data_IF_621669761697
#
_entry.id   IF_621669761697
#
_cell.length_a   1.000
_cell.length_b   1.000
_cell.length_c   1.000
_cell.angle_alpha   90.00
_cell.angle_beta   90.00
_cell.angle_gamma   90.00
#
_symmetry.space_group_name_H-M   'P 1'
#
loop_
_entity.id
_entity.type
_entity.pdbx_description
1 polymer ?
#
# COMPACT_ATOMS: atom_id res chain seq x y z
N UNK A 1 -5.77 21.89 6.18
CA UNK A 1 -6.80 20.95 6.49
C UNK A 1 -6.59 20.52 7.75
N UNK A 2 -7.58 19.91 8.58
CA UNK A 2 -7.34 19.51 9.85
C UNK A 2 -6.68 17.87 10.14
N UNK A 3 -5.62 17.89 10.79
CA UNK A 3 -4.76 16.83 10.97
C UNK A 3 -5.41 15.28 10.87
N UNK A 4 -6.56 15.45 11.67
CA UNK A 4 -7.78 14.32 11.71
C UNK A 4 -7.83 13.90 10.33
N UNK A 5 -8.10 14.44 9.55
CA UNK A 5 -8.52 14.73 7.85
C UNK A 5 -6.75 14.21 7.17
N UNK A 6 -6.29 14.86 7.55
CA UNK A 6 -5.06 13.76 7.04
C UNK A 6 -4.68 12.45 7.41
N UNK A 7 -4.80 12.11 8.53
CA UNK A 7 -4.70 10.64 9.11
C UNK A 7 -6.55 9.88 8.88
N UNK A 8 -7.35 10.12 8.57
CA UNK A 8 -8.28 9.73 7.41
C UNK A 8 -8.05 9.35 6.23
N UNK A 9 -7.75 10.36 5.28
CA UNK A 9 -7.32 10.38 4.05
C UNK A 9 -6.31 9.23 3.72
N UNK A 10 -5.40 9.04 4.55
CA UNK A 10 -4.42 7.94 4.79
C UNK A 10 -4.70 6.75 5.26
N UNK A 11 -5.34 6.47 6.24
CA UNK A 11 -6.35 5.17 6.43
C UNK A 11 -7.04 4.81 5.15
N UNK A 12 -7.57 5.83 4.35
CA UNK A 12 -8.22 5.49 3.23
C UNK A 12 -7.47 4.82 1.59
N UNK A 13 -6.29 5.11 1.92
CA UNK A 13 -5.43 4.76 0.59
C UNK A 13 -4.88 3.64 0.88
N UNK A 14 -4.12 3.41 2.45
CA UNK A 14 -4.02 2.12 2.93
C UNK A 14 -4.74 0.73 2.78
N UNK A 15 -6.58 1.05 3.25
CA UNK A 15 -7.29 0.27 2.83
C UNK A 15 -7.19 -0.07 1.51
N UNK A 16 -7.53 1.13 0.51
CA UNK A 16 -8.04 0.85 -0.85
C UNK A 16 -6.47 0.02 -1.72
N UNK A 17 -5.15 0.24 -1.07
CA UNK A 17 -4.12 -0.53 -1.69
C UNK A 17 -4.11 -1.98 -0.84
N UNK A 18 -4.79 -1.99 0.12
CA UNK A 18 -4.59 -3.28 0.88
C UNK A 18 -5.75 -4.51 0.18
N UNK A 19 -6.79 -3.47 -0.29
CA UNK A 19 -8.15 -4.27 -0.92
C UNK A 19 -7.48 -4.24 -2.32
N UNK A 20 -6.82 -3.64 -3.15
CA UNK A 20 -6.26 -3.52 -4.35
C UNK A 20 -5.14 -4.87 -4.30
N UNK A 21 -4.28 -4.97 -3.65
CA UNK A 21 -3.64 -6.19 -2.98
C UNK A 21 -4.00 -7.47 -2.93
N UNK A 22 -5.15 -7.51 -2.31
CA UNK A 22 -5.90 -8.62 -2.19
C UNK A 22 -6.36 -9.25 -3.77
N UNK A 23 -7.06 -8.42 -4.22
CA UNK A 23 -7.79 -8.57 -5.48
C UNK A 23 -6.50 -9.85 -6.80
N UNK A 24 -5.63 -8.65 -6.77
CA UNK A 24 -4.97 -9.43 -7.27
C UNK A 24 -4.01 -10.80 -6.72
N UNK A 25 -4.06 -10.62 -5.46
CA UNK A 25 -3.64 -12.40 -4.98
C UNK A 25 -4.80 -12.96 -4.86
N UNK A 26 -5.89 -12.77 -5.00
CA UNK A 26 -7.14 -14.08 -5.38
C UNK A 26 -6.78 -14.12 -7.15
N UNK A 27 -7.07 -12.95 -7.76
CA UNK A 27 -6.48 -13.44 -9.19
C UNK A 27 -5.98 -14.34 -9.68
N UNK A 28 -4.49 -13.85 -9.11
CA UNK A 28 -3.40 -14.76 -9.97
C UNK A 28 -3.25 -16.24 -9.09
N UNK A 29 -4.00 -16.19 -7.82
CA UNK A 29 -4.18 -17.48 -7.27
C UNK A 29 -4.86 -18.55 -7.77
N UNK A 30 -6.07 -18.26 -8.30
CA UNK A 30 -7.04 -18.57 -9.16
C UNK A 30 -6.30 -19.44 -10.35
N UNK A 31 -5.78 -18.15 -11.11
CA UNK A 31 -5.29 -18.98 -12.07
C UNK A 31 -3.85 -19.60 -12.07
N UNK A 32 -3.20 -19.53 -11.25
CA UNK A 32 -2.19 -21.20 -11.07
C UNK A 32 -2.97 -22.09 -10.36
N UNK A 33 -3.78 -22.12 -9.51
CA UNK A 33 -4.70 -23.51 -9.41
C UNK A 33 -4.88 -23.91 -10.60
N UNK A 34 -5.87 -23.00 -11.30
CA UNK A 34 -6.74 -23.46 -12.64
C UNK A 34 -5.42 -23.83 -13.72
N UNK A 35 -4.64 -23.91 -13.53
CA UNK A 35 -3.50 -24.11 -14.81
C UNK A 35 -2.37 -25.30 -14.71
N UNK A 36 -3.02 -26.29 -15.57
CA UNK A 36 -2.36 -27.63 -15.63
C UNK A 36 -0.68 -27.88 -15.68
N UNK A 37 -0.14 -26.88 -16.24
CA UNK A 37 0.76 -26.46 -17.01
C UNK A 37 1.83 -26.04 -16.07
N UNK A 38 2.88 -26.67 -15.34
CA UNK A 38 3.71 -26.54 -14.95
C UNK A 38 4.27 -25.09 -14.90
N UNK A 39 4.50 -24.56 -16.21
CA UNK A 39 5.37 -23.01 -16.75
C UNK A 39 4.64 -22.07 -16.54
N UNK A 40 3.50 -22.57 -16.67
CA UNK A 40 1.98 -21.25 -16.36
C UNK A 40 1.88 -21.04 -15.15
N UNK A 41 2.26 -21.93 -14.31
CA UNK A 41 1.94 -21.92 -12.62
C UNK A 41 2.86 -21.09 -12.11
N UNK A 42 4.42 -21.28 -12.56
CA UNK A 42 5.59 -20.75 -12.48
C UNK A 42 5.76 -18.91 -13.47
N UNK A 43 5.53 -18.82 -14.16
CA UNK A 43 5.23 -17.54 -14.99
C UNK A 43 3.93 -16.62 -13.83
N UNK A 44 2.88 -17.38 -13.68
CA UNK A 44 1.76 -16.82 -12.73
C UNK A 44 2.46 -16.00 -11.36
N UNK A 45 3.65 -17.03 -10.75
CA UNK A 45 3.87 -16.97 -9.59
C UNK A 45 4.96 -15.80 -9.50
N UNK A 46 5.51 -15.86 -10.44
CA UNK A 46 6.79 -14.62 -10.95
C UNK A 46 6.15 -13.43 -10.57
N UNK A 47 4.96 -13.75 -11.46
CA UNK A 47 4.40 -12.64 -11.86
C UNK A 47 3.49 -11.49 -10.49
N UNK A 48 3.27 -12.42 -9.60
CA UNK A 48 2.60 -12.59 -8.08
C UNK A 48 3.75 -11.74 -7.11
N UNK A 49 4.60 -12.24 -7.52
CA UNK A 49 5.71 -12.43 -6.84
C UNK A 49 6.44 -10.85 -7.03
N UNK A 50 6.16 -9.88 -8.07
CA UNK A 50 6.61 -8.72 -8.97
C UNK A 50 5.97 -7.74 -8.37
N UNK A 51 4.27 -8.60 -8.57
CA UNK A 51 3.65 -7.01 -8.20
C UNK A 51 3.54 -7.13 -6.42
N UNK A 52 3.95 -8.29 -5.46
CA UNK A 52 3.97 -8.19 -4.25
C UNK A 52 4.88 -6.84 -3.93
N UNK A 53 6.11 -6.60 -4.59
CA UNK A 53 7.36 -6.47 -4.56
C UNK A 53 6.91 -4.74 -4.99
N UNK A 54 6.53 -4.51 -5.99
CA UNK A 54 5.71 -3.30 -6.81
C UNK A 54 4.90 -2.50 -5.43
N UNK A 55 3.69 -3.34 -5.22
CA UNK A 55 2.74 -2.59 -4.23
C UNK A 55 3.74 -2.57 -2.62
N UNK A 56 4.95 -3.26 -2.40
CA UNK A 56 5.88 -3.11 -1.11
C UNK A 56 6.13 -1.45 -1.11
N UNK A 57 6.95 -1.23 -2.47
CA UNK A 57 7.34 -0.11 -2.91
C UNK A 57 6.56 1.10 -2.81
N UNK A 58 5.64 0.99 -3.51
CA UNK A 58 4.39 1.94 -3.36
C UNK A 58 3.56 2.69 -2.25
N UNK A 59 3.66 1.15 -1.39
CA UNK A 59 3.25 1.73 -0.01
C UNK A 59 4.27 2.22 1.16
N UNK A 60 5.20 1.62 0.71
CA UNK A 60 6.69 2.66 1.31
C UNK A 60 6.36 3.87 1.33
N UNK A 61 6.16 4.06 -0.35
CA UNK A 61 6.85 5.83 -0.76
C UNK A 61 5.41 6.29 -0.15
N UNK A 62 4.23 6.01 -0.26
CA UNK A 62 2.39 6.65 0.26
C UNK A 62 2.86 7.14 1.63
N UNK A 63 3.81 5.51 1.92
CA UNK A 63 3.93 5.97 4.30
C UNK A 63 4.68 6.96 4.41
N UNK A 64 5.86 7.21 3.19
CA UNK A 64 7.08 7.86 3.88
C UNK A 64 6.56 9.56 2.92
N UNK A 65 6.14 9.39 2.19
CA UNK A 65 5.18 11.15 1.31
C UNK A 65 4.06 11.22 2.60
N UNK A 66 3.34 10.61 2.93
CA UNK A 66 2.11 10.85 3.95
C UNK A 66 2.50 11.50 5.09
N UNK A 67 3.64 10.92 5.40
CA UNK A 67 4.42 11.02 6.71
C UNK A 67 5.07 12.69 6.91
N UNK A 68 5.88 12.70 5.48
CA UNK A 68 6.49 13.99 5.59
C UNK A 68 5.31 15.26 5.23
N UNK A 69 4.27 14.71 4.49
CA UNK A 69 3.27 15.71 4.15
C UNK A 69 1.96 16.18 5.86
N UNK A 70 1.82 14.62 6.58
CA UNK A 70 1.48 15.00 8.10
C UNK A 70 2.64 16.20 8.77
N UNK A 71 3.60 16.04 8.52
CA UNK A 71 4.72 16.69 9.63
C UNK A 71 4.98 17.67 9.45
N UNK A 72 4.82 18.10 8.04
CA UNK A 72 4.58 19.84 7.24
C UNK A 72 3.20 20.36 7.39
N UNK A 73 2.32 19.98 8.37
CA UNK A 73 1.40 20.68 8.96
C UNK A 73 1.92 21.34 10.15
N UNK A 74 2.21 22.88 10.12
CA UNK A 74 2.24 23.98 10.78
C UNK A 74 1.64 23.91 12.20
N UNK A 75 0.94 22.77 12.76
CA UNK A 75 0.35 22.76 14.19
C UNK A 75 0.86 21.56 14.90
N UNK A 76 1.90 20.66 14.33
CA UNK A 76 2.14 19.93 14.74
C UNK A 76 4.09 20.92 15.54
N UNK A 77 4.10 21.73 15.53
CA UNK A 77 5.58 22.41 15.64
C UNK A 77 4.57 23.09 17.48
N UNK A 78 3.45 23.48 17.65
CA UNK A 78 3.05 24.39 18.11
C UNK A 78 3.07 23.75 19.44
N UNK A 79 3.06 22.18 19.56
CA UNK A 79 2.31 21.34 20.85
C UNK A 79 3.80 20.42 21.21
N UNK A 80 5.16 21.30 20.63
CA UNK A 80 6.18 20.61 21.13
C UNK A 80 7.15 22.05 22.43
N UNK A 81 6.59 22.99 21.85
CA UNK A 81 6.92 24.33 22.65
C UNK A 81 6.50 24.45 24.08
N UNK A 82 6.81 23.91 25.14
CA UNK A 82 6.25 24.68 26.71
C UNK A 82 6.42 26.02 26.03
N UNK A 83 5.51 26.66 26.42
CA UNK A 83 5.72 28.05 27.05
C UNK A 83 6.37 28.56 28.00
#
# INVERSE_FOLDING_TARGET
MNVVYKLLFFFLIFIVTALAGYKVYVFFNNRIQSSRRGREVALYAILLFVICILLLFIASLALVYGYEWLKGSPDAVRETVPA
#
